data_IF_315054870288
#
_entry.id   IF_315054870288
#
_cell.length_a   1.000
_cell.length_b   1.000
_cell.length_c   1.000
_cell.angle_alpha   90.00
_cell.angle_beta   90.00
_cell.angle_gamma   90.00
#
_symmetry.space_group_name_H-M   'P 1'
#
loop_
_entity.id
_entity.type
_entity.pdbx_description
1 polymer ?
#
# COMPACT_ATOMS: atom_id res chain seq x y z
N UNK A 1 15.43 14.66 -16.29
CA UNK A 1 14.88 15.81 -15.09
C UNK A 1 15.34 17.11 -15.13
N UNK A 2 15.11 17.71 -15.73
CA UNK A 2 15.81 19.20 -15.44
C UNK A 2 15.56 19.93 -14.23
N UNK A 3 16.62 19.77 -13.33
CA UNK A 3 16.58 20.32 -12.27
C UNK A 3 15.97 21.78 -12.16
N UNK A 4 14.83 22.21 -12.13
CA UNK A 4 14.71 23.69 -12.20
C UNK A 4 15.83 24.23 -10.73
N UNK A 5 16.56 26.02 -11.26
CA UNK A 5 17.12 26.78 -10.49
C UNK A 5 16.32 27.01 -9.11
N UNK A 6 17.56 26.21 -8.00
CA UNK A 6 17.12 26.50 -6.93
C UNK A 6 16.70 27.53 -6.44
N UNK A 7 15.33 27.75 -5.96
CA UNK A 7 14.56 29.14 -5.59
C UNK A 7 15.26 30.17 -4.79
N UNK A 8 15.16 31.01 -4.32
CA UNK A 8 15.58 31.97 -3.38
C UNK A 8 15.81 31.72 -1.91
N UNK A 9 14.62 30.75 -1.67
CA UNK A 9 14.09 30.48 -0.30
C UNK A 9 15.05 29.02 -0.24
N UNK A 10 15.20 28.66 -1.41
CA UNK A 10 16.25 27.03 -1.19
C UNK A 10 17.34 27.34 -0.97
N UNK A 11 17.77 28.30 -1.30
CA UNK A 11 19.30 28.59 -0.84
C UNK A 11 19.89 29.45 0.66
N UNK A 12 18.66 29.78 1.33
CA UNK A 12 18.58 30.03 2.52
C UNK A 12 18.99 29.03 3.51
N UNK A 13 19.77 29.60 4.33
CA UNK A 13 20.40 28.68 5.94
C UNK A 13 19.52 28.00 6.10
N UNK A 14 19.46 26.17 6.61
CA UNK A 14 18.86 25.55 7.36
C UNK A 14 17.78 26.33 8.30
N UNK A 15 18.85 26.67 9.33
CA UNK A 15 17.65 26.81 10.15
C UNK A 15 16.39 28.30 9.78
N UNK A 16 16.93 29.40 9.19
CA UNK A 16 15.74 29.65 8.60
C UNK A 16 14.93 29.05 7.47
N UNK A 17 14.91 28.14 6.69
CA UNK A 17 14.04 27.25 6.32
C UNK A 17 13.22 26.46 7.02
N UNK A 18 13.60 25.66 8.33
CA UNK A 18 13.28 25.30 9.69
C UNK A 18 12.25 25.94 10.03
N UNK A 19 12.95 27.25 10.59
CA UNK A 19 11.80 28.83 11.00
C UNK A 19 10.60 29.03 9.93
N UNK A 20 10.95 29.45 8.64
CA UNK A 20 9.27 29.38 7.73
C UNK A 20 8.83 28.44 7.95
N UNK A 21 9.29 27.10 8.18
CA UNK A 21 8.30 25.56 8.00
C UNK A 21 7.53 25.86 9.48
N UNK A 22 8.64 26.17 10.74
CA UNK A 22 7.40 25.79 12.03
C UNK A 22 6.07 27.01 11.87
N UNK A 23 6.82 28.36 11.23
CA UNK A 23 5.55 29.71 11.46
C UNK A 23 4.80 29.03 10.18
N UNK A 24 4.73 28.38 9.58
CA UNK A 24 3.76 28.43 8.59
C UNK A 24 2.93 26.90 9.15
N UNK A 25 3.58 26.29 9.85
CA UNK A 25 2.77 25.07 10.66
C UNK A 25 2.31 25.47 11.73
N UNK A 26 2.32 26.44 12.09
CA UNK A 26 2.03 27.02 13.71
C UNK A 26 0.90 28.25 12.85
N UNK A 27 0.11 28.42 11.93
CA UNK A 27 -0.91 28.67 11.00
C UNK A 27 -0.32 30.72 10.86
N UNK A 28 0.57 31.18 10.52
CA UNK A 28 1.57 31.84 10.14
C UNK A 28 0.55 32.39 9.05
N UNK A 29 0.22 33.90 8.84
CA UNK A 29 0.25 34.10 7.51
C UNK A 29 1.42 34.73 6.52
N UNK A 30 1.48 34.59 5.55
CA UNK A 30 2.15 35.53 4.51
C UNK A 30 2.80 36.35 4.95
N UNK A 31 2.16 37.84 5.64
CA UNK A 31 2.84 38.92 6.05
C UNK A 31 3.88 38.57 7.78
N UNK A 32 3.14 37.76 8.14
CA UNK A 32 3.64 37.02 9.57
C UNK A 32 4.79 36.54 9.76
N UNK A 33 4.93 35.96 8.86
CA UNK A 33 6.25 34.94 8.26
C UNK A 33 7.23 36.05 7.95
N UNK A 34 6.49 36.98 7.05
CA UNK A 34 7.72 38.11 6.16
C UNK A 34 8.52 39.08 7.67
N UNK A 35 7.59 39.10 8.43
CA UNK A 35 7.69 40.10 9.60
C UNK A 35 8.85 39.71 10.33
N UNK A 36 8.30 38.11 10.65
CA UNK A 36 9.47 37.39 11.65
C UNK A 36 10.61 37.00 10.67
N UNK A 37 11.21 37.72 9.56
CA UNK A 37 11.96 37.14 9.06
C UNK A 37 12.70 38.45 8.30
N UNK A 38 12.23 39.74 8.93
CA UNK A 38 12.77 40.68 8.71
C UNK A 38 13.93 40.81 9.08
N UNK A 39 14.78 41.98 7.51
CA UNK A 39 16.57 41.62 7.56
C UNK A 39 16.61 40.59 6.83
N UNK A 40 15.98 39.50 6.45
CA UNK A 40 16.38 38.55 5.45
C UNK A 40 16.02 38.66 3.97
N UNK A 41 16.96 38.61 2.72
CA UNK A 41 16.75 39.25 1.75
C UNK A 41 16.32 38.16 0.46
N UNK A 42 14.70 38.18 1.23
CA UNK A 42 13.42 37.58 0.43
C UNK A 42 12.44 38.27 -0.30
N UNK A 43 11.75 38.08 -1.16
CA UNK A 43 10.59 38.64 -1.80
C UNK A 43 9.28 38.11 -1.13
N UNK A 44 8.33 38.94 -1.22
CA UNK A 44 6.96 38.77 -0.57
C UNK A 44 6.39 37.30 -1.86
N UNK A 45 6.63 37.85 -2.81
CA UNK A 45 6.71 36.75 -4.01
C UNK A 45 6.92 35.60 -4.41
N UNK A 46 8.59 35.58 -3.65
CA UNK A 46 9.10 34.25 -3.49
C UNK A 46 8.69 33.58 -2.57
N UNK A 47 8.43 34.27 -1.45
CA UNK A 47 7.68 33.43 -0.05
C UNK A 47 6.50 32.98 -0.10
N UNK A 48 5.63 33.54 -1.26
CA UNK A 48 4.05 33.30 -1.29
C UNK A 48 4.09 32.36 -2.35
N UNK A 49 5.25 31.78 -2.87
CA UNK A 49 5.15 30.99 -4.20
C UNK A 49 5.88 29.37 -3.33
N UNK A 50 7.01 29.76 -2.24
CA UNK A 50 7.20 28.38 -1.23
C UNK A 50 6.17 27.98 -0.83
N UNK A 51 5.45 29.20 0.41
CA UNK A 51 4.12 28.93 0.81
C UNK A 51 3.39 27.46 0.18
N UNK A 52 2.43 28.39 -1.34
CA UNK A 52 1.66 27.32 -1.77
C UNK A 52 2.36 26.33 -2.14
N UNK A 53 3.69 26.21 -2.73
CA UNK A 53 4.09 24.73 -2.87
C UNK A 53 4.00 23.73 -1.67
N UNK A 54 4.52 24.61 -0.66
CA UNK A 54 4.47 23.33 0.51
C UNK A 54 3.03 23.39 0.91
N UNK A 55 2.25 24.16 1.05
CA UNK A 55 0.99 23.77 1.40
C UNK A 55 0.19 22.70 0.30
N UNK A 56 0.70 22.94 -0.89
CA UNK A 56 -0.16 21.50 -2.20
C UNK A 56 0.35 20.49 -1.81
N UNK A 57 1.84 20.18 -0.74
CA UNK A 57 2.56 19.05 -0.91
C UNK A 57 2.11 18.39 0.48
N UNK A 58 1.57 19.29 1.70
CA UNK A 58 0.96 18.89 2.80
C UNK A 58 -0.21 18.31 2.41
N UNK A 59 -1.61 19.25 1.87
CA UNK A 59 -3.12 18.29 1.50
C UNK A 59 -2.60 17.33 0.32
N UNK A 60 -1.65 17.11 -0.62
CA UNK A 60 -1.93 15.63 -0.70
C UNK A 60 -0.98 14.75 0.07
N UNK A 61 -0.06 15.10 0.63
CA UNK A 61 0.55 14.10 1.88
C UNK A 61 -1.23 13.27 2.83
N UNK A 62 -2.05 14.90 3.39
CA UNK A 62 -3.14 14.40 3.82
C UNK A 62 -4.03 13.60 2.95
N UNK A 63 -3.97 13.84 1.85
CA UNK A 63 -5.12 13.25 0.71
C UNK A 63 -4.51 11.73 0.82
N UNK A 64 -3.24 11.58 0.75
CA UNK A 64 -2.54 10.29 0.74
C UNK A 64 -2.80 9.14 2.03
N UNK A 65 -3.23 10.03 3.24
CA UNK A 65 -2.83 9.30 4.20
C UNK A 65 -4.65 8.55 4.61
N UNK A 66 -4.99 9.45 4.10
CA UNK A 66 -6.94 9.13 4.20
C UNK A 66 -7.41 8.06 3.48
N UNK A 67 -6.44 7.99 2.28
CA UNK A 67 -6.25 7.40 1.54
C UNK A 67 -6.00 5.75 1.82
N UNK A 68 -5.26 5.83 2.40
CA UNK A 68 -4.18 4.67 3.07
C UNK A 68 -4.86 4.15 4.30
N UNK A 69 -5.72 4.80 5.16
CA UNK A 69 -6.31 4.42 6.02
C UNK A 69 -7.65 4.18 5.80
N UNK A 70 -8.31 4.46 4.99
CA UNK A 70 -9.42 3.99 4.30
C UNK A 70 -9.34 2.60 3.49
N UNK A 71 -8.37 2.62 2.67
CA UNK A 71 -7.39 1.20 2.57
C UNK A 71 -7.27 0.14 3.80
N UNK A 72 -6.39 0.41 5.11
CA UNK A 72 -6.28 -0.04 5.72
C UNK A 72 -7.85 -0.49 6.83
N UNK A 73 -8.97 0.31 6.83
CA UNK A 73 -10.16 0.03 7.31
C UNK A 73 -11.15 -0.61 6.25
N UNK A 74 -10.82 -0.60 5.36
CA UNK A 74 -11.45 -2.02 3.87
C UNK A 74 -10.98 -2.97 4.06
N UNK A 75 -9.52 -3.22 3.97
CA UNK A 75 -8.97 -4.53 3.78
C UNK A 75 -8.01 -4.60 4.40
N UNK A 76 -7.78 -4.07 6.01
CA UNK A 76 -6.81 -4.20 7.32
C UNK A 76 -7.49 -5.94 7.63
N UNK A 77 -8.82 -6.13 7.89
CA UNK A 77 -9.53 -7.27 8.49
C UNK A 77 -9.50 -8.21 6.78
N UNK A 78 -9.01 -7.84 6.02
CA UNK A 78 -9.51 -8.62 4.62
C UNK A 78 -8.64 -10.24 4.85
N UNK A 79 -9.21 -10.88 4.43
CA UNK A 79 -8.64 -12.19 3.52
C UNK A 79 -7.19 -11.99 2.96
N UNK A 80 -6.09 -12.98 3.22
CA UNK A 80 -4.86 -12.48 2.67
C UNK A 80 -4.59 -12.31 1.48
N UNK A 81 -3.86 -11.53 1.19
CA UNK A 81 -4.17 -11.19 -0.68
C UNK A 81 -5.11 -9.98 -1.11
N UNK A 82 -6.11 -9.48 -0.30
CA UNK A 82 -6.71 -8.16 -0.78
C UNK A 82 -5.83 -7.28 -1.28
N UNK A 83 -5.31 -6.98 -0.10
CA UNK A 83 -4.21 -5.73 -0.32
C UNK A 83 -3.29 -5.74 -1.35
N UNK A 84 -3.33 -6.36 -1.69
CA UNK A 84 -2.15 -7.12 -2.49
C UNK A 84 -2.83 -6.81 -3.92
N UNK A 85 -4.26 -7.24 -3.90
CA UNK A 85 -4.92 -7.16 -5.44
C UNK A 85 -5.73 -5.33 -5.88
N UNK A 86 -5.67 -5.04 -4.54
CA UNK A 86 -6.06 -3.70 -4.58
C UNK A 86 -4.47 -2.57 -5.09
N UNK A 87 -3.48 -3.01 -4.62
CA UNK A 87 -2.16 -2.65 -5.49
C UNK A 87 -1.99 -2.80 -6.31
N UNK A 88 -2.21 -4.15 -7.25
CA UNK A 88 -2.35 -4.23 -8.80
C UNK A 88 -3.61 -3.47 -9.24
N UNK A 89 -4.66 -3.46 -8.42
CA UNK A 89 -5.74 -2.68 -9.11
C UNK A 89 -5.18 -0.82 -9.62
N UNK A 90 -4.46 -0.46 -8.45
CA UNK A 90 -4.09 0.95 -8.52
C UNK A 90 -3.50 0.98 -9.30
N UNK A 91 -1.83 0.30 -9.43
CA UNK A 91 -1.02 -0.06 -10.85
C UNK A 91 -2.01 0.23 -11.71
N UNK A 92 -2.77 -0.72 -12.59
CA UNK A 92 -3.82 -0.37 -13.53
C UNK A 92 -4.35 1.01 -13.40
N UNK A 93 -5.20 1.27 -12.50
CA UNK A 93 -5.41 2.36 -12.76
C UNK A 93 -4.71 4.20 -12.72
N UNK A 94 -3.52 3.39 -12.47
CA UNK A 94 -2.30 4.76 -12.98
C UNK A 94 -1.98 4.76 -14.06
N UNK A 95 -1.73 3.29 -14.53
CA UNK A 95 -1.80 2.92 -15.88
C UNK A 95 -2.17 3.51 -17.42
N UNK A 96 -3.76 3.42 -16.73
CA UNK A 96 -5.11 3.96 -17.46
C UNK A 96 -4.61 5.52 -17.59
N UNK A 97 -4.72 6.02 -16.69
CA UNK A 97 -4.41 6.99 -15.91
C UNK A 97 -3.37 7.86 -17.01
N UNK A 98 -2.24 7.05 -17.31
CA UNK A 98 -1.02 7.62 -18.26
C UNK A 98 -1.80 7.32 -19.77
N UNK A 99 -2.11 6.47 -19.97
CA UNK A 99 -3.10 5.92 -21.10
C UNK A 99 -3.61 7.40 -22.01
N UNK A 100 -4.73 7.50 -20.70
CA UNK A 100 -5.51 8.33 -21.54
C UNK A 100 -5.16 9.62 -21.34
N UNK A 101 -4.18 9.94 -20.65
CA UNK A 101 -3.46 11.84 -20.62
C UNK A 101 -2.05 11.40 -21.32
N UNK A 102 -1.89 10.60 -22.37
CA UNK A 102 -0.56 10.83 -23.17
C UNK A 102 -1.78 10.88 -24.37
N UNK A 103 -3.09 11.17 -24.99
CA UNK A 103 -3.70 10.91 -25.79
C UNK A 103 -4.23 12.76 -25.97
N UNK A 104 -3.36 13.80 -25.13
CA UNK A 104 -3.54 15.12 -25.03
C UNK A 104 -4.88 15.31 -25.28
N UNK A 105 -5.37 16.60 -24.40
CA UNK A 105 -6.89 17.49 -25.20
C UNK A 105 -7.16 17.64 -25.71
N UNK A 106 -6.80 17.19 -27.69
CA UNK A 106 -7.12 17.43 -28.41
C UNK A 106 -7.87 16.51 -29.15
N UNK A 107 -7.41 15.37 -27.99
CA UNK A 107 -8.04 13.90 -29.46
C UNK A 107 -7.06 13.54 -30.05
N UNK A 108 -5.68 14.08 -30.24
CA UNK A 108 -4.45 13.52 -30.92
C UNK A 108 -4.20 11.92 -30.10
N UNK A 109 -3.67 10.85 -31.16
CA UNK A 109 -3.65 9.40 -30.91
C UNK A 109 -2.37 9.72 -29.97
N UNK A 110 -2.72 8.89 -28.83
CA UNK A 110 -1.86 8.67 -27.98
C UNK A 110 -0.16 8.26 -28.42
N UNK A 111 0.75 9.74 -28.19
CA UNK A 111 1.68 9.39 -28.73
C UNK A 111 2.68 8.85 -27.53
N UNK A 112 3.20 7.37 -27.28
CA UNK A 112 4.13 7.10 -26.49
C UNK A 112 5.57 6.75 -26.48
N UNK A 113 6.44 7.18 -26.06
CA UNK A 113 7.74 7.35 -26.10
C UNK A 113 7.74 5.78 -25.86
N UNK A 114 8.92 4.92 -26.85
CA UNK A 114 8.77 3.17 -26.98
C UNK A 114 9.58 2.64 -25.85
N UNK A 115 9.76 3.78 -24.94
CA UNK A 115 10.47 3.46 -23.48
C UNK A 115 9.25 3.48 -22.59
N UNK A 116 8.30 3.83 -22.46
CA UNK A 116 7.17 4.71 -21.79
C UNK A 116 6.28 3.20 -21.77
N UNK A 117 6.28 2.84 -22.87
CA UNK A 117 5.35 1.63 -23.25
C UNK A 117 6.33 -0.02 -22.95
N UNK A 118 7.73 0.58 -22.48
CA UNK A 118 8.78 -0.55 -21.92
C UNK A 118 8.28 -1.10 -20.88
N UNK A 119 8.52 0.31 -20.41
CA UNK A 119 8.31 0.66 -18.54
C UNK A 119 6.68 0.38 -18.14
N UNK A 120 5.92 0.62 -19.13
CA UNK A 120 4.39 -0.07 -19.29
C UNK A 120 4.11 -1.23 -19.12
N UNK A 121 4.78 -2.11 -20.13
CA UNK A 121 4.53 -3.46 -20.19
C UNK A 121 5.39 -4.08 -19.19
N UNK A 122 6.78 -3.55 -18.80
CA UNK A 122 7.44 -4.50 -17.68
C UNK A 122 6.49 -3.96 -16.12
N UNK A 123 5.89 -3.24 -16.14
CA UNK A 123 4.43 -2.91 -14.99
C UNK A 123 3.61 -3.52 -14.82
N UNK A 124 3.00 -3.87 -15.95
CA UNK A 124 2.28 -5.08 -16.20
C UNK A 124 2.58 -6.42 -15.86
N UNK A 125 3.58 -6.77 -16.46
CA UNK A 125 4.71 -8.19 -16.50
C UNK A 125 4.42 -8.53 -14.94
N UNK A 126 5.71 -7.50 -14.11
CA UNK A 126 5.52 -7.31 -12.80
C UNK A 126 4.58 -8.12 -11.95
N UNK A 127 3.55 -7.21 -12.16
CA UNK A 127 2.15 -7.40 -11.39
C UNK A 127 1.41 -8.63 -11.83
N UNK A 128 1.08 -8.95 -13.15
CA UNK A 128 0.64 -10.40 -13.38
C UNK A 128 1.92 -11.90 -12.60
N UNK A 129 3.06 -11.02 -12.63
CA UNK A 129 3.78 -12.68 -11.44
C UNK A 129 3.57 -12.25 -10.37
N UNK A 130 3.42 -11.32 -9.57
CA UNK A 130 3.45 -10.93 -8.51
C UNK A 130 1.86 -11.76 -7.77
N UNK A 131 0.83 -11.36 -8.63
CA UNK A 131 -0.55 -12.07 -8.66
C UNK A 131 0.01 -13.97 -8.62
N UNK A 132 0.46 -14.35 -9.38
CA UNK A 132 0.86 -15.39 -9.51
C UNK A 132 1.88 -16.04 -8.40
N UNK A 133 3.11 -15.40 -7.61
CA UNK A 133 3.54 -15.67 -6.92
C UNK A 133 2.67 -15.79 -5.66
N UNK A 134 1.63 -14.82 -5.39
CA UNK A 134 0.83 -14.61 -3.77
C UNK A 134 -0.10 -16.18 -3.96
N UNK A 135 -1.09 -16.76 -5.73
CA UNK A 135 -1.49 -17.72 -5.89
C UNK A 135 -1.15 -19.10 -5.22
N UNK A 136 0.75 -19.04 -5.41
CA UNK A 136 0.92 -20.30 -4.99
C UNK A 136 1.33 -20.25 -3.57
N UNK A 137 1.80 -19.07 -2.87
CA UNK A 137 2.14 -19.60 -1.76
C UNK A 137 0.46 -19.26 -0.55
N UNK A 138 -0.03 -18.92 -1.30
CA UNK A 138 -1.43 -19.16 -0.62
C UNK A 138 -2.26 -20.49 -0.81
N UNK A 139 -1.63 -21.38 -1.47
CA UNK A 139 -2.40 -22.90 -1.62
C UNK A 139 -1.39 -23.47 -0.96
N UNK A 140 -0.18 -23.31 -0.83
CA UNK A 140 0.89 -23.69 -0.16
C UNK A 140 0.60 -23.40 1.25
N UNK A 141 0.19 -22.22 1.76
CA UNK A 141 -0.11 -21.78 3.10
C UNK A 141 -1.51 -22.83 3.48
N UNK A 142 -2.88 -23.05 2.99
CA UNK A 142 -3.73 -23.39 2.76
C UNK A 142 -3.58 -25.09 2.99
N UNK A 143 -2.73 -25.87 2.46
CA UNK A 143 -2.03 -26.83 2.47
C UNK A 143 -1.45 -27.32 4.00
N UNK A 144 -0.42 -26.42 4.03
CA UNK A 144 0.18 -26.82 5.30
C UNK A 144 -0.81 -26.42 6.85
N UNK A 145 -1.74 -25.26 6.54
CA UNK A 145 -2.67 -24.92 7.47
C UNK A 145 -3.52 -26.34 7.76
N UNK A 146 -3.91 -27.06 6.59
CA UNK A 146 -5.03 -28.28 6.49
C UNK A 146 -4.08 -29.75 7.22
N UNK A 147 -2.76 -29.38 6.29
CA UNK A 147 -1.79 -30.81 7.51
C UNK A 147 -1.85 -30.15 8.79
N UNK A 148 -1.43 -29.21 9.23
CA UNK A 148 -1.21 -29.60 10.86
C UNK A 148 -2.68 -29.28 11.46
N UNK A 149 -3.90 -28.87 10.52
CA UNK A 149 -4.90 -29.44 11.49
C UNK A 149 -5.53 -31.08 11.43
N UNK A 150 -5.30 -31.37 10.29
CA UNK A 150 -5.41 -33.22 10.51
C UNK A 150 -4.57 -33.57 11.47
N UNK A 151 -3.40 -33.37 11.63
CA UNK A 151 -2.46 -33.88 12.59
C UNK A 151 -2.85 -33.79 14.08
N UNK A 152 -3.32 -32.42 14.43
CA UNK A 152 -3.78 -32.06 15.78
C UNK A 152 -5.19 -32.76 15.84
N UNK A 153 -5.78 -32.60 15.28
CA UNK A 153 -7.11 -33.45 14.90
C UNK A 153 -6.81 -35.37 15.17
N UNK A 154 -6.01 -35.85 14.65
CA UNK A 154 -5.45 -37.47 14.56
C UNK A 154 -4.98 -37.34 16.01
N UNK A 155 -4.25 -36.27 16.91
CA UNK A 155 -3.52 -36.80 18.11
C UNK A 155 -4.72 -36.52 19.30
N UNK A 156 -5.82 -35.51 19.49
CA UNK A 156 -6.72 -35.42 19.35
C UNK A 156 -7.63 -36.60 20.20
N UNK A 157 -7.77 -37.21 18.83
CA UNK A 157 -8.69 -38.74 18.60
C UNK A 157 -7.85 -39.27 18.99
N UNK A 158 -6.30 -39.55 19.12
CA UNK A 158 -5.68 -40.52 19.68
C UNK A 158 -5.70 -40.29 21.54
N UNK A 159 -5.64 -39.05 21.87
CA UNK A 159 -5.78 -38.79 23.26
C UNK A 159 -7.27 -39.61 23.87
N UNK A 160 -8.19 -39.30 23.07
CA UNK A 160 -9.61 -39.59 23.37
C UNK A 160 -9.83 -40.79 23.39
N UNK A 161 -8.94 -41.49 22.80
CA UNK A 161 -9.13 -43.04 22.31
C UNK A 161 -8.35 -43.71 23.37
N UNK A 162 -7.57 -43.01 24.08
CA UNK A 162 -6.72 -43.63 25.25
C UNK A 162 -7.59 -43.49 26.70
N UNK A 163 -8.49 -42.24 26.68
CA UNK A 163 -8.82 -42.38 28.33
C UNK A 163 -9.87 -42.88 28.16
N UNK A 164 -9.59 -44.59 28.74
CA UNK A 164 -10.63 -45.10 29.53
C UNK A 164 -12.00 -44.53 29.77
N UNK A 165 -11.90 -43.20 30.51
CA UNK A 165 -12.79 -42.71 31.47
C UNK A 165 -14.09 -42.63 30.54
N UNK A 166 -14.48 -42.47 29.43
CA UNK A 166 -14.99 -42.08 28.38
C UNK A 166 -16.21 -43.46 27.64
N UNK A 167 -15.18 -44.16 28.41
CA UNK A 167 -16.41 -46.00 27.74
C UNK A 167 -16.74 -45.77 26.19
N UNK A 168 -15.63 -45.39 25.46
CA UNK A 168 -15.63 -45.12 23.76
C UNK A 168 -14.90 -46.19 23.82
N UNK A 169 -15.77 -47.18 22.87
CA UNK A 169 -15.33 -48.52 22.04
C UNK A 169 -14.67 -48.13 20.68
N UNK A 170 -13.74 -49.13 20.30
CA UNK A 170 -12.66 -48.63 19.66
C UNK A 170 -13.33 -48.77 18.20
N UNK A 171 -14.51 -49.30 17.84
CA UNK A 171 -15.57 -49.15 16.43
C UNK A 171 -16.07 -47.73 16.74
N UNK A 172 -16.28 -46.88 17.56
CA UNK A 172 -16.77 -45.80 17.38
C UNK A 172 -15.76 -44.52 17.08
N UNK A 173 -14.65 -44.86 17.97
CA UNK A 173 -13.37 -44.05 17.61
C UNK A 173 -13.04 -44.00 15.89
N UNK A 174 -12.96 -45.46 15.83
CA UNK A 174 -12.52 -45.75 14.08
C UNK A 174 -13.43 -44.93 13.23
N UNK A 175 -15.24 -45.14 13.84
CA UNK A 175 -15.90 -44.69 12.83
C UNK A 175 -16.10 -42.71 12.85
N UNK A 176 -15.42 -42.12 13.70
CA UNK A 176 -15.20 -40.64 14.08
C UNK A 176 -14.14 -41.05 13.41
N UNK A 177 -12.97 -41.27 13.12
CA UNK A 177 -11.46 -40.72 12.50
C UNK A 177 -12.16 -41.21 10.95
N UNK A 178 -13.13 -41.99 10.60
CA UNK A 178 -13.26 -42.32 9.16
C UNK A 178 -13.96 -40.81 8.47
N UNK A 179 -15.39 -40.44 9.63
CA UNK A 179 -16.15 -39.40 9.04
C UNK A 179 -15.36 -37.73 9.20
N UNK A 180 -13.93 -38.04 10.28
CA UNK A 180 -13.47 -36.47 10.36
C UNK A 180 -12.34 -36.39 9.05
N UNK A 181 -11.38 -37.71 9.33
CA UNK A 181 -10.26 -37.35 8.52
C UNK A 181 -10.22 -37.72 7.18
N UNK A 182 -11.44 -38.38 6.39
CA UNK A 182 -11.55 -38.98 5.28
C UNK A 182 -10.80 -39.83 4.98
N UNK A 183 -10.15 -40.55 6.01
CA UNK A 183 -9.47 -41.87 5.59
C UNK A 183 -10.14 -43.02 4.62
N UNK A 184 -10.49 -43.68 3.91
CA UNK A 184 -11.17 -44.81 3.43
C UNK A 184 -9.38 -45.85 4.15
N UNK A 185 -10.11 -46.94 4.34
CA UNK A 185 -9.30 -47.78 4.45
C UNK A 185 -8.05 -48.52 3.68
#
# INVERSE_FOLDING_TARGET
>A
MTVGRPSTIDRLPAELREKIGRLRDAGHTLDEIMQALEGVAVSRSAMGRHLKARDALGERLQASRQIAESLTARFGTAQPGRMQNLNIELLHSAIMKLWLNAGGQDGGEPHFDPKDLMMLASALANTARASKTDAEYREQMESLVRQKLEEEMAQKLDAVAQDKSQGLSPHTIQAIRQRLLGTET
#
